data_IF_144281753220
#
_entry.id   IF_144281753220
#
_cell.length_a   1.000
_cell.length_b   1.000
_cell.length_c   1.000
_cell.angle_alpha   90.00
_cell.angle_beta   90.00
_cell.angle_gamma   90.00
#
_symmetry.space_group_name_H-M   'P 1'
#
loop_
_entity.id
_entity.type
_entity.pdbx_description
1 polymer ?
#
# COMPACT_ATOMS: atom_id res chain seq x y z
N UNK A 1 20.89 -3.63 -40.80
CA UNK A 1 18.97 -3.53 -40.25
C UNK A 1 18.71 -4.09 -38.82
N UNK A 2 18.77 -5.48 -39.32
CA UNK A 2 18.94 -6.36 -37.92
C UNK A 2 19.37 -6.39 -36.61
N UNK A 3 21.00 -5.96 -36.61
CA UNK A 3 21.69 -5.47 -35.74
C UNK A 3 21.09 -4.48 -35.03
N UNK A 4 20.95 -2.98 -35.80
CA UNK A 4 20.47 -1.84 -35.00
C UNK A 4 18.82 -1.63 -34.74
N UNK A 5 18.03 -2.62 -34.62
CA UNK A 5 16.93 -3.21 -34.19
C UNK A 5 17.30 -3.93 -32.72
N UNK A 6 18.00 -4.76 -32.60
CA UNK A 6 18.00 -5.49 -31.44
C UNK A 6 19.17 -4.65 -30.59
N UNK A 7 19.95 -3.33 -30.73
CA UNK A 7 20.48 -2.83 -29.85
C UNK A 7 19.29 -1.74 -29.30
N UNK A 8 18.57 -1.11 -30.10
CA UNK A 8 17.39 -0.26 -29.58
C UNK A 8 16.59 -0.78 -28.77
N UNK A 9 15.89 -2.26 -29.12
CA UNK A 9 15.08 -3.04 -28.28
C UNK A 9 15.27 -2.76 -26.87
N UNK A 10 16.36 -3.70 -26.80
CA UNK A 10 17.21 -4.21 -25.64
C UNK A 10 17.13 -3.44 -24.46
N UNK A 11 17.28 -1.76 -24.22
CA UNK A 11 16.74 -1.18 -23.26
C UNK A 11 15.32 -0.78 -22.88
N UNK A 12 14.64 -1.09 -24.00
CA UNK A 12 12.94 -0.71 -23.72
C UNK A 12 12.72 -2.16 -23.03
N UNK A 13 13.03 -2.82 -23.07
CA UNK A 13 12.99 -4.14 -22.81
C UNK A 13 13.39 -4.70 -21.63
N UNK A 14 14.27 -3.80 -21.37
CA UNK A 14 15.00 -3.97 -19.97
C UNK A 14 14.16 -3.13 -18.62
N UNK A 15 13.57 -1.90 -19.10
CA UNK A 15 13.11 -1.13 -18.32
C UNK A 15 11.59 -1.47 -18.35
N UNK A 16 11.02 -2.32 -19.35
CA UNK A 16 9.51 -2.88 -19.50
C UNK A 16 9.57 -3.99 -18.40
N UNK A 17 10.41 -5.06 -18.25
CA UNK A 17 10.92 -6.22 -17.29
C UNK A 17 11.18 -5.55 -16.06
N UNK A 18 12.21 -4.36 -15.87
CA UNK A 18 12.22 -3.81 -14.60
C UNK A 18 10.64 -3.24 -13.91
N UNK A 19 9.94 -2.92 -14.97
CA UNK A 19 8.95 -1.65 -14.12
C UNK A 19 7.64 -3.05 -13.74
N UNK A 20 7.49 -4.24 -14.43
CA UNK A 20 6.74 -5.34 -14.09
C UNK A 20 7.00 -5.75 -12.88
N UNK A 21 8.90 -6.11 -12.86
CA UNK A 21 9.32 -6.99 -11.73
C UNK A 21 8.73 -6.60 -10.35
N UNK A 22 8.65 -4.80 -10.32
CA UNK A 22 8.56 -4.36 -8.93
C UNK A 22 7.32 -4.06 -8.61
N UNK A 23 6.06 -4.37 -9.64
CA UNK A 23 5.06 -4.45 -9.05
C UNK A 23 4.30 -5.40 -8.87
N UNK A 24 5.32 -6.78 -8.90
CA UNK A 24 4.75 -8.23 -8.04
C UNK A 24 5.14 -7.97 -6.43
N UNK A 25 5.85 -7.76 -6.17
CA UNK A 25 6.28 -7.98 -4.84
C UNK A 25 5.28 -7.06 -3.86
N UNK A 26 4.89 -6.29 -3.49
CA UNK A 26 3.68 -5.86 -2.45
C UNK A 26 2.65 -5.21 -2.84
N UNK A 27 3.21 -4.60 -3.71
CA UNK A 27 1.22 -4.23 -4.48
C UNK A 27 0.75 -4.99 -5.26
N UNK A 28 0.67 -6.00 -5.84
CA UNK A 28 -0.19 -7.25 -5.78
C UNK A 28 -0.45 -8.22 -4.34
N UNK A 29 0.06 -8.01 -3.85
CA UNK A 29 0.00 -8.94 -2.15
C UNK A 29 -1.40 -7.93 -1.71
N UNK A 30 -1.25 -6.98 -1.03
CA UNK A 30 -1.30 -6.08 -0.42
C UNK A 30 -2.06 -5.09 -0.52
N UNK A 31 -1.86 -4.61 -1.84
CA UNK A 31 -2.43 -3.29 -2.56
C UNK A 31 -1.61 -2.03 -2.18
N UNK A 32 -0.68 -2.34 -1.07
CA UNK A 32 0.88 -1.08 -0.96
C UNK A 32 1.55 -0.59 -2.30
N UNK A 33 1.63 0.51 -2.15
CA UNK A 33 2.72 1.01 -3.29
C UNK A 33 4.31 1.71 -2.83
N UNK A 34 4.76 0.95 -2.69
CA UNK A 34 6.12 0.97 -2.14
C UNK A 34 7.54 1.42 -3.10
N UNK A 35 7.53 2.66 -3.16
CA UNK A 35 8.37 2.46 -4.82
C UNK A 35 9.84 2.09 -4.67
N UNK A 36 10.16 1.46 -3.78
CA UNK A 36 11.48 0.71 -3.11
C UNK A 36 11.65 -0.18 -3.74
N UNK A 37 10.58 -1.16 -4.15
CA UNK A 37 10.04 -2.67 -4.25
C UNK A 37 10.74 -2.29 -5.59
N UNK A 38 10.90 -1.09 -6.74
CA UNK A 38 11.90 -1.14 -7.76
C UNK A 38 13.26 -0.57 -7.86
N UNK A 39 13.83 -0.98 -6.76
CA UNK A 39 15.16 -0.39 -6.36
C UNK A 39 15.83 -1.80 -7.25
N UNK A 40 15.98 -2.77 -6.54
CA UNK A 40 16.52 -4.07 -7.26
C UNK A 40 16.46 -4.33 -8.86
N UNK A 41 15.59 -4.15 -9.13
CA UNK A 41 15.12 -4.47 -10.93
C UNK A 41 15.47 -3.28 -11.71
N UNK A 42 15.13 -2.26 -10.71
CA UNK A 42 15.50 -0.69 -11.87
C UNK A 42 17.03 -0.46 -11.68
N UNK A 43 17.85 -0.55 -10.80
CA UNK A 43 19.03 -0.53 -10.68
C UNK A 43 19.87 -1.88 -11.35
N UNK A 44 19.35 -3.19 -11.39
CA UNK A 44 19.86 -3.78 -12.27
C UNK A 44 19.52 -3.87 -13.77
N UNK A 45 18.37 -2.95 -14.62
CA UNK A 45 18.38 -2.79 -15.38
C UNK A 45 19.00 -1.48 -16.24
N UNK A 46 19.36 -0.98 -15.41
CA UNK A 46 20.12 0.34 -15.59
C UNK A 46 21.63 0.09 -15.15
N UNK A 47 21.91 -0.54 -14.66
CA UNK A 47 23.48 -1.24 -14.54
C UNK A 47 23.50 -2.17 -16.21
N UNK A 48 22.82 -2.58 -16.54
CA UNK A 48 22.84 -3.64 -17.81
C UNK A 48 22.73 -2.91 -18.64
N UNK A 49 21.96 -1.98 -19.30
CA UNK A 49 21.78 -0.91 -20.22
C UNK A 49 23.34 -0.18 -20.55
N UNK A 50 24.08 -0.08 -19.26
CA UNK A 50 25.24 0.66 -19.11
C UNK A 50 26.03 0.03 -19.81
N UNK A 51 26.14 -1.18 -18.85
CA UNK A 51 26.95 -2.57 -19.49
C UNK A 51 27.30 -2.53 -21.21
N UNK A 52 26.20 -2.68 -21.31
CA UNK A 52 25.60 -2.65 -23.26
C UNK A 52 26.53 -1.74 -24.29
N UNK A 53 26.37 -0.41 -23.70
CA UNK A 53 26.71 1.27 -24.15
C UNK A 53 28.38 0.53 -23.92
N UNK A 54 29.42 0.02 -22.67
CA UNK A 54 30.17 0.15 -22.65
C UNK A 54 31.34 -1.00 -23.40
N UNK A 55 30.34 -2.35 -24.10
CA UNK A 55 30.45 -3.12 -25.03
C UNK A 55 30.92 -2.76 -26.45
N UNK A 56 30.15 -1.39 -26.85
CA UNK A 56 30.59 -0.69 -28.38
C UNK A 56 31.05 0.54 -28.27
N UNK A 57 32.71 0.08 -27.54
CA UNK A 57 33.86 1.00 -27.80
C UNK A 57 33.95 2.30 -27.12
N UNK A 58 32.75 2.79 -26.91
CA UNK A 58 32.75 4.55 -26.51
C UNK A 58 31.85 4.42 -25.09
N UNK A 59 31.83 5.01 -23.95
CA UNK A 59 31.44 5.67 -23.18
C UNK A 59 30.13 6.04 -23.57
N UNK A 60 29.43 5.85 -23.00
CA UNK A 60 28.09 6.66 -23.01
C UNK A 60 27.92 7.87 -22.79
N UNK A 61 27.83 9.01 -23.57
CA UNK A 61 27.94 10.44 -23.77
C UNK A 61 26.82 10.73 -22.31
N UNK A 62 26.90 11.93 -21.85
CA UNK A 62 26.04 12.36 -20.79
C UNK A 62 24.38 12.40 -21.28
N UNK A 63 24.14 12.64 -22.35
CA UNK A 63 22.81 12.81 -23.01
C UNK A 63 22.28 11.19 -23.08
N UNK A 64 23.07 10.06 -23.26
CA UNK A 64 22.97 8.96 -23.64
C UNK A 64 22.26 8.19 -21.70
N UNK A 65 23.37 8.37 -20.77
CA UNK A 65 23.28 7.79 -19.66
C UNK A 65 21.80 8.41 -18.48
N UNK A 66 21.80 9.79 -19.64
CA UNK A 66 20.04 10.54 -19.06
C UNK A 66 19.24 10.19 -19.20
N UNK A 67 19.00 9.77 -20.46
CA UNK A 67 17.74 8.57 -21.31
C UNK A 67 17.95 7.16 -20.56
N UNK A 68 18.78 6.87 -20.14
CA UNK A 68 19.02 5.60 -19.59
C UNK A 68 18.51 5.40 -18.06
N UNK A 69 19.15 6.76 -17.54
CA UNK A 69 18.23 7.05 -15.94
C UNK A 69 16.75 7.30 -16.12
N UNK A 70 16.42 8.61 -17.16
CA UNK A 70 14.81 8.59 -17.08
C UNK A 70 14.18 7.29 -17.76
N UNK A 71 14.61 6.36 -18.08
CA UNK A 71 14.17 4.98 -18.92
C UNK A 71 14.08 4.17 -17.53
N UNK A 72 14.55 4.38 -16.06
CA UNK A 72 14.66 3.62 -15.34
C UNK A 72 13.75 3.84 -14.23
N UNK A 73 13.42 5.53 -14.55
CA UNK A 73 13.17 6.46 -13.19
C UNK A 73 11.70 6.85 -13.44
N UNK A 74 11.52 7.36 -14.71
CA UNK A 74 10.99 8.04 -14.95
C UNK A 74 9.43 6.96 -15.07
N UNK A 75 9.01 6.21 -15.87
CA UNK A 75 7.84 4.91 -16.18
C UNK A 75 7.36 4.73 -14.73
N UNK A 76 8.30 4.30 -13.24
CA UNK A 76 7.93 3.60 -11.90
C UNK A 76 7.22 4.79 -11.16
N UNK A 77 8.22 6.28 -11.51
CA UNK A 77 7.40 7.57 -10.73
C UNK A 77 6.01 7.79 -11.63
N UNK A 78 5.66 7.92 -12.67
CA UNK A 78 4.16 8.05 -13.56
C UNK A 78 3.55 6.95 -13.41
N UNK A 79 3.88 5.52 -13.14
CA UNK A 79 3.44 4.83 -12.32
C UNK A 79 2.87 5.07 -10.46
N UNK A 80 3.40 5.05 -9.94
CA UNK A 80 3.27 5.45 -8.21
C UNK A 80 2.34 6.65 -8.17
N UNK A 81 2.63 8.03 -9.42
CA UNK A 81 1.39 8.82 -9.17
C UNK A 81 0.13 8.97 -9.74
N UNK A 82 -0.08 8.02 -10.73
CA UNK A 82 -1.45 7.83 -11.29
C UNK A 82 -1.87 6.72 -10.37
N UNK A 83 -1.69 5.63 -9.88
CA UNK A 83 -2.44 4.61 -9.39
C UNK A 83 -2.24 4.94 -7.64
N UNK A 84 -1.40 5.78 -7.29
CA UNK A 84 -1.66 5.64 -5.34
C UNK A 84 -2.88 6.83 -5.00
N UNK A 85 -3.29 6.48 -3.86
CA UNK A 85 -3.87 7.21 -2.71
C UNK A 85 -3.31 8.59 -2.67
N UNK A 86 -2.06 8.58 -2.88
CA UNK A 86 -1.08 9.86 -2.28
C UNK A 86 0.44 9.86 -3.00
N UNK A 87 0.87 10.66 -3.34
CA UNK A 87 2.10 10.28 -4.10
C UNK A 87 2.62 10.21 -2.83
N UNK A 88 3.87 9.07 -3.06
CA UNK A 88 4.91 8.78 -2.13
C UNK A 88 6.45 9.38 -2.30
N UNK A 89 6.35 10.48 -2.00
CA UNK A 89 7.86 11.73 -1.97
C UNK A 89 9.05 11.12 -2.31
N UNK A 90 8.52 10.80 -0.61
CA UNK A 90 9.92 10.27 0.21
C UNK A 90 10.62 9.34 -0.91
N UNK A 91 10.27 8.18 -0.63
CA UNK A 91 10.47 6.87 -1.26
C UNK A 91 10.59 7.18 -2.72
N UNK A 92 9.87 7.81 -3.86
CA UNK A 92 10.26 8.14 -4.88
C UNK A 92 11.88 8.93 -5.16
N UNK A 93 11.64 10.10 -4.01
CA UNK A 93 13.29 10.68 -4.57
C UNK A 93 14.45 10.08 -3.49
N UNK A 94 14.02 9.24 -2.85
CA UNK A 94 15.28 8.18 -2.47
C UNK A 94 15.51 7.28 -3.58
N UNK A 95 14.56 6.47 -4.50
CA UNK A 95 14.71 5.60 -5.17
C UNK A 95 15.50 6.60 -6.15
N UNK A 96 15.12 7.83 -6.80
CA UNK A 96 15.88 8.77 -8.01
C UNK A 96 17.15 8.93 -7.36
N UNK A 97 17.57 8.84 -6.27
CA UNK A 97 18.75 9.76 -5.59
C UNK A 97 19.82 8.31 -5.88
N UNK A 98 19.25 7.25 -5.56
CA UNK A 98 20.00 6.26 -5.40
C UNK A 98 20.46 5.84 -6.93
N UNK A 99 19.64 5.82 -7.89
CA UNK A 99 19.40 5.74 -9.53
C UNK A 99 20.37 6.10 -9.99
N UNK A 100 20.45 7.68 -9.40
CA UNK A 100 21.30 8.78 -9.95
C UNK A 100 22.63 8.90 -10.02
N UNK A 101 22.84 8.48 -8.21
CA UNK A 101 24.52 7.91 -7.95
C UNK A 101 25.08 7.08 -8.32
N UNK A 102 24.42 5.82 -8.45
CA UNK A 102 24.41 4.68 -9.62
C UNK A 102 24.70 4.52 -10.75
N UNK A 103 23.95 5.24 -11.36
CA UNK A 103 24.62 5.72 -12.90
C UNK A 103 25.61 6.95 -13.17
N UNK A 104 25.95 7.83 -12.04
CA UNK A 104 27.25 8.96 -12.04
C UNK A 104 28.59 7.75 -12.02
N UNK A 105 28.82 7.04 -10.56
CA UNK A 105 29.73 5.70 -10.98
C UNK A 105 29.58 5.24 -11.83
N UNK A 106 28.79 4.74 -12.25
CA UNK A 106 29.24 3.72 -13.39
C UNK A 106 29.80 4.50 -14.59
N UNK A 107 28.87 5.61 -14.96
CA UNK A 107 29.62 6.35 -16.16
C UNK A 107 31.15 6.67 -15.63
N UNK A 108 31.84 6.76 -14.56
CA UNK A 108 33.01 7.16 -14.53
C UNK A 108 34.08 5.87 -14.44
N UNK A 109 33.61 5.12 -14.30
CA UNK A 109 33.99 3.30 -13.96
C UNK A 109 34.54 2.54 -14.51
N UNK A 110 33.36 2.65 -15.89
CA UNK A 110 33.46 1.53 -16.79
C UNK A 110 34.36 2.22 -17.77
N UNK A 111 35.73 1.31 -17.94
CA UNK A 111 36.90 1.48 -18.64
C UNK A 111 38.33 1.38 -17.86
N UNK A 112 37.74 1.40 -16.46
CA UNK A 112 38.92 1.27 -15.37
C UNK A 112 38.11 0.25 -14.64
N UNK A 113 39.01 -1.38 -14.68
CA UNK A 113 38.61 -2.38 -14.20
C UNK A 113 38.76 -2.55 -12.52
N UNK A 114 39.79 -1.83 -12.35
CA UNK A 114 40.43 -1.94 -11.01
C UNK A 114 39.25 -1.18 -9.44
N UNK A 115 38.57 -0.21 -10.55
CA UNK A 115 37.59 0.89 -10.02
C UNK A 115 36.18 0.63 -9.56
N UNK A 116 36.36 -0.32 -10.36
CA UNK A 116 34.60 -0.81 -10.31
C UNK A 116 34.13 -1.94 -8.88
N UNK A 117 35.18 -2.10 -7.95
CA UNK A 117 34.93 -2.50 -7.02
C UNK A 117 34.57 -1.68 -5.20
N UNK A 118 35.15 -0.18 -6.27
CA UNK A 118 35.09 0.65 -4.96
C UNK A 118 34.04 1.19 -5.66
N UNK A 119 33.44 1.94 -6.25
CA UNK A 119 32.06 2.44 -6.58
C UNK A 119 30.79 1.70 -6.43
N UNK A 120 30.59 0.28 -6.85
CA UNK A 120 30.04 -0.99 -5.79
C UNK A 120 29.44 -0.66 -4.13
N UNK A 121 30.89 -0.95 -3.60
CA UNK A 121 30.67 -0.77 -2.59
C UNK A 121 30.05 0.50 -1.65
N UNK A 122 30.66 2.05 -3.03
CA UNK A 122 29.68 3.59 -2.23
C UNK A 122 28.83 3.23 -2.52
N UNK A 123 28.00 2.64 -3.14
CA UNK A 123 26.50 2.37 -3.99
C UNK A 123 25.57 2.05 -3.04
N UNK A 124 26.75 0.35 -2.48
CA UNK A 124 26.01 -0.40 -1.77
C UNK A 124 25.95 0.24 -0.36
N UNK A 125 26.78 1.25 0.21
CA UNK A 125 26.73 1.98 2.01
C UNK A 125 25.68 3.29 1.59
N UNK A 126 25.27 3.67 0.09
CA UNK A 126 23.98 4.79 0.04
C UNK A 126 22.87 4.21 0.36
N UNK A 127 23.03 2.83 -0.69
CA UNK A 127 21.40 2.08 -0.31
C UNK A 127 21.27 1.14 1.00
N UNK A 128 22.29 1.20 1.74
CA UNK A 128 22.69 0.79 3.00
C UNK A 128 22.06 1.80 4.27
N UNK A 129 22.83 3.42 3.57
CA UNK A 129 22.13 4.32 4.56
C UNK A 129 21.07 5.15 4.76
N UNK A 130 20.42 5.20 3.15
CA UNK A 130 19.03 5.71 3.30
C UNK A 130 18.04 4.89 3.82
N UNK A 131 18.13 3.38 4.35
CA UNK A 131 17.24 3.06 5.23
C UNK A 131 17.44 3.22 6.64
N UNK A 132 18.07 4.13 7.29
CA UNK A 132 18.03 4.72 8.09
C UNK A 132 18.01 6.03 8.47
N UNK A 133 17.64 6.89 7.12
CA UNK A 133 17.33 8.40 7.52
C UNK A 133 15.69 8.54 7.95
N UNK A 134 15.02 7.55 7.15
CA UNK A 134 13.70 7.64 7.14
C UNK A 134 13.02 6.93 8.88
N UNK A 135 14.08 6.92 9.69
CA UNK A 135 13.43 6.30 11.27
C UNK A 135 13.30 7.86 11.70
N UNK A 136 13.99 9.31 11.05
CA UNK A 136 14.30 10.35 12.12
C UNK A 136 13.70 11.27 11.40
N UNK A 137 12.53 11.26 10.50
CA UNK A 137 11.45 11.77 10.13
C UNK A 137 9.94 11.23 10.69
N UNK A 138 9.89 10.18 10.97
CA UNK A 138 8.49 9.79 11.83
C UNK A 138 8.52 9.75 12.84
N UNK A 139 7.75 10.42 13.94
CA UNK A 139 7.97 10.56 15.31
C UNK A 139 8.41 11.84 15.95
N UNK A 140 8.17 13.22 15.69
CA UNK A 140 7.83 13.83 16.99
C UNK A 140 6.93 13.11 17.98
N UNK A 141 7.40 12.75 18.79
CA UNK A 141 6.50 11.93 19.94
C UNK A 141 5.65 12.90 20.34
N UNK A 142 4.34 12.90 19.89
CA UNK A 142 3.36 13.70 20.48
C UNK A 142 2.79 13.41 21.74
N UNK A 143 2.92 14.40 22.87
CA UNK A 143 2.49 13.96 24.18
C UNK A 143 1.54 12.99 24.11
N UNK A 144 1.88 11.48 24.32
CA UNK A 144 0.96 10.85 24.65
C UNK A 144 -0.62 11.37 25.61
N UNK A 145 -1.93 11.75 25.16
CA UNK A 145 -3.06 12.21 25.99
C UNK A 145 -3.23 10.77 26.52
N UNK A 146 -3.60 10.98 28.08
CA UNK A 146 -3.77 9.43 28.56
C UNK A 146 -5.15 8.82 27.64
N UNK A 147 -4.64 7.71 26.98
CA UNK A 147 -5.92 6.78 26.55
C UNK A 147 -7.07 6.60 27.30
N UNK A 148 -8.05 7.29 25.87
CA UNK A 148 -9.25 6.86 26.90
C UNK A 148 -10.02 5.70 27.20
N UNK A 149 -10.87 5.67 28.40
CA UNK A 149 -11.08 4.38 29.14
C UNK A 149 -12.58 3.88 28.08
N UNK A 150 -12.53 2.47 27.23
CA UNK A 150 -13.55 2.65 26.12
C UNK A 150 -13.84 1.41 26.51
N UNK A 151 -15.08 1.26 26.77
CA UNK A 151 -16.25 0.41 26.29
C UNK A 151 -16.43 -0.31 25.14
N UNK A 152 -16.34 -1.67 24.97
CA UNK A 152 -16.74 -2.33 23.71
C UNK A 152 -17.61 -3.04 24.11
N UNK A 153 -18.73 -3.06 23.02
CA UNK A 153 -20.42 -3.60 22.93
C UNK A 153 -20.29 -3.99 21.51
N UNK A 154 -20.45 -5.26 21.49
CA UNK A 154 -20.42 -6.51 20.30
C UNK A 154 -20.99 -7.84 20.03
N UNK A 155 -22.05 -8.04 19.07
CA UNK A 155 -22.32 -9.51 18.93
C UNK A 155 -21.33 -9.91 18.26
N UNK A 156 -20.42 -9.64 17.51
CA UNK A 156 -19.19 -10.45 17.46
C UNK A 156 -18.51 -10.45 17.93
N UNK A 157 -17.51 -11.51 17.22
CA UNK A 157 -16.56 -11.96 18.32
C UNK A 157 -15.42 -11.61 18.56
N UNK A 158 -15.56 -9.87 19.25
CA UNK A 158 -14.29 -9.32 19.33
C UNK A 158 -13.68 -9.61 20.39
N UNK A 159 -14.21 -10.37 21.47
CA UNK A 159 -13.49 -11.03 22.90
C UNK A 159 -13.54 -12.33 23.04
N UNK A 160 -12.71 -13.09 23.02
CA UNK A 160 -12.77 -14.75 23.11
C UNK A 160 -12.68 -15.26 24.86
N UNK A 161 -12.95 -15.77 25.09
CA UNK A 161 -12.89 -16.30 26.40
C UNK A 161 -11.38 -17.08 26.50
N UNK A 162 -10.38 -17.15 27.66
CA UNK A 162 -8.98 -17.11 27.48
C UNK A 162 -9.21 -18.57 28.30
N UNK A 163 -10.37 -19.25 27.93
CA UNK A 163 -10.34 -20.62 28.81
C UNK A 163 -11.02 -21.55 27.24
N UNK A 164 -11.11 -21.00 26.18
CA UNK A 164 -11.66 -21.59 25.12
C UNK A 164 -10.18 -22.12 24.01
N UNK A 165 -8.88 -21.54 24.17
CA UNK A 165 -7.84 -21.34 23.89
C UNK A 165 -7.32 -22.52 23.31
N UNK A 166 -7.67 -22.62 22.44
CA UNK A 166 -6.82 -23.73 21.04
C UNK A 166 -7.01 -23.72 19.35
N UNK A 167 -7.36 -22.05 19.58
CA UNK A 167 -7.90 -21.72 17.82
C UNK A 167 -6.63 -20.97 17.65
N UNK A 168 -6.02 -21.19 16.21
CA UNK A 168 -4.78 -20.46 15.53
C UNK A 168 -4.76 -18.95 15.49
N UNK A 169 -6.12 -18.99 16.07
CA UNK A 169 -6.17 -17.34 15.77
C UNK A 169 -6.76 -16.53 16.83
N UNK A 170 -6.22 -17.11 17.63
CA UNK A 170 -6.21 -16.39 19.35
C UNK A 170 -4.94 -15.39 20.16
N UNK A 171 -5.19 -14.53 19.24
CA UNK A 171 -4.25 -13.06 19.89
C UNK A 171 -4.75 -12.63 21.23
N UNK A 172 -4.46 -13.65 22.30
CA UNK A 172 -4.44 -12.78 23.69
C UNK A 172 -5.79 -12.45 23.89
N UNK A 173 -7.12 -13.31 23.32
CA UNK A 173 -8.38 -13.24 24.02
C UNK A 173 -9.62 -11.68 23.41
N UNK A 174 -8.43 -11.88 22.29
CA UNK A 174 -9.16 -10.62 21.22
C UNK A 174 -9.10 -10.55 19.70
N UNK A 175 -9.79 -10.39 19.10
CA UNK A 175 -9.98 -10.28 17.73
C UNK A 175 -8.99 -9.26 17.23
N UNK A 176 -8.16 -10.13 16.17
CA UNK A 176 -6.65 -9.38 15.40
C UNK A 176 -7.20 -7.35 15.32
N UNK A 177 -8.12 -7.28 15.08
CA UNK A 177 -8.18 -5.36 14.53
C UNK A 177 -8.02 -4.67 15.86
N UNK A 178 -8.85 -5.57 17.23
CA UNK A 178 -8.40 -5.06 18.40
C UNK A 178 -7.10 -5.11 19.07
N UNK A 179 -6.36 -6.43 18.75
CA UNK A 179 -5.06 -6.44 19.07
C UNK A 179 -4.14 -5.55 18.68
N UNK A 180 -4.74 -5.53 17.37
CA UNK A 180 -3.79 -4.13 16.18
C UNK A 180 -3.87 -2.93 16.98
N UNK A 181 -4.88 -2.47 17.55
CA UNK A 181 -5.30 -1.27 17.36
C UNK A 181 -4.67 -0.99 19.12
N UNK A 182 -4.24 0.36 19.35
CA UNK A 182 -3.28 0.85 20.76
C UNK A 182 -4.32 0.99 21.57
N UNK A 183 -5.88 1.17 21.25
CA UNK A 183 -7.27 1.87 22.18
C UNK A 183 -7.09 0.29 22.89
N UNK A 184 -7.40 0.21 24.41
CA UNK A 184 -7.51 -0.28 25.44
C UNK A 184 -8.97 -0.79 25.26
N UNK A 185 -9.81 -1.59 24.87
CA UNK A 185 -11.32 -2.01 24.80
C UNK A 185 -11.41 -2.84 26.00
N UNK A 186 -12.24 -2.18 26.65
CA UNK A 186 -12.63 -3.71 27.67
C UNK A 186 -14.33 -3.64 27.59
N UNK A 187 -14.49 -5.13 27.46
CA UNK A 187 -15.72 -5.82 26.54
C UNK A 187 -16.69 -5.14 28.43
N UNK A 188 -18.03 -4.69 27.53
CA UNK A 188 -19.46 -4.54 28.00
C UNK A 188 -20.28 -4.68 27.25
N UNK A 189 -20.89 -5.84 28.92
CA UNK A 189 -22.16 -6.83 28.17
C UNK A 189 -23.59 -5.67 28.45
N UNK A 190 -23.71 -4.39 29.45
CA UNK A 190 -24.97 -4.01 29.66
C UNK A 190 -24.63 -2.64 29.39
N UNK A 191 -25.55 -1.76 28.93
CA UNK A 191 -25.49 -0.53 28.77
C UNK A 191 -26.44 -0.17 29.88
N UNK A 192 -25.97 0.31 31.26
CA UNK A 192 -27.03 0.68 31.97
C UNK A 192 -26.26 1.84 33.03
N UNK A 193 -26.63 2.74 33.81
CA UNK A 193 -26.75 3.95 33.87
C UNK A 193 -25.30 4.11 34.99
N UNK A 194 -25.08 2.65 35.66
CA UNK A 194 -23.87 2.45 36.54
C UNK A 194 -22.78 2.01 35.59
N UNK A 195 -22.90 0.85 34.84
CA UNK A 195 -21.71 0.74 33.67
C UNK A 195 -20.93 1.25 32.94
N UNK A 196 -22.17 2.68 32.00
CA UNK A 196 -21.82 3.46 31.79
C UNK A 196 -20.83 4.75 32.31
N UNK A 197 -20.81 5.05 33.51
CA UNK A 197 -20.02 5.53 34.09
C UNK A 197 -18.44 5.45 34.35
N UNK A 198 -18.43 4.66 34.00
CA UNK A 198 -16.60 4.01 33.94
C UNK A 198 -16.53 4.46 32.45
N UNK A 199 -16.92 4.57 31.49
CA UNK A 199 -16.08 4.50 30.40
C UNK A 199 -16.28 6.26 29.66
N UNK A 200 -14.99 6.71 28.92
CA UNK A 200 -14.70 7.92 28.14
C UNK A 200 -15.34 8.11 27.09
N UNK A 201 -15.62 6.29 26.37
CA UNK A 201 -16.02 6.12 24.94
C UNK A 201 -16.50 4.94 25.25
N UNK A 202 -17.48 4.80 24.10
CA UNK A 202 -17.87 3.74 23.85
C UNK A 202 -17.77 2.96 22.06
N UNK A 203 -17.51 2.17 21.74
CA UNK A 203 -17.32 1.28 20.69
C UNK A 203 -18.49 0.32 20.66
N UNK A 204 -19.46 0.54 20.09
CA UNK A 204 -20.55 -0.19 19.54
C UNK A 204 -20.47 -1.16 17.97
N UNK A 205 -20.10 -2.72 18.33
CA UNK A 205 -19.89 -3.16 16.83
C UNK A 205 -21.17 -4.27 16.63
N UNK A 206 -21.99 -3.92 15.50
CA UNK A 206 -23.57 -4.61 15.42
C UNK A 206 -23.58 -5.02 16.75
N UNK A 207 -24.16 -4.48 17.57
CA UNK A 207 -24.62 -5.12 18.98
C UNK A 207 -25.75 -6.36 18.69
N UNK A 208 -26.01 -7.05 19.61
CA UNK A 208 -27.05 -7.70 20.02
C UNK A 208 -28.22 -6.82 19.63
N UNK A 209 -29.48 -7.13 20.22
CA UNK A 209 -30.57 -6.46 20.49
C UNK A 209 -30.81 -6.20 21.92
N UNK A 210 -30.74 -4.94 22.06
CA UNK A 210 -30.78 -3.82 22.73
C UNK A 210 -32.42 -3.59 23.75
N UNK A 211 -32.22 -3.93 24.69
CA UNK A 211 -33.21 -3.38 25.60
C UNK A 211 -33.83 -2.11 25.69
N UNK A 212 -35.18 -1.70 25.25
CA UNK A 212 -35.65 -0.35 25.64
C UNK A 212 -35.32 0.27 26.66
N UNK A 213 -34.75 0.03 27.71
CA UNK A 213 -33.83 0.80 28.97
C UNK A 213 -32.09 0.76 28.15
N UNK A 214 -31.66 -0.15 28.10
CA UNK A 214 -30.14 -0.14 27.39
C UNK A 214 -30.24 1.24 26.33
N UNK A 215 -31.48 1.40 25.45
CA UNK A 215 -31.44 2.02 24.90
C UNK A 215 -31.19 3.67 25.14
N UNK A 216 -32.03 3.65 26.39
CA UNK A 216 -32.66 5.10 26.76
C UNK A 216 -31.32 5.41 27.82
N UNK A 217 -31.00 4.54 28.29
CA UNK A 217 -29.57 4.94 29.46
C UNK A 217 -28.43 5.05 28.36
N UNK A 218 -28.42 4.69 27.07
CA UNK A 218 -27.33 5.40 26.70
C UNK A 218 -27.87 6.42 25.56
N UNK A 219 -28.81 6.91 24.88
CA UNK A 219 -29.03 7.93 24.49
C UNK A 219 -28.95 9.42 26.07
N UNK A 220 -29.57 8.93 26.85
CA UNK A 220 -29.04 9.68 28.16
C UNK A 220 -27.49 9.89 28.28
N UNK A 221 -26.71 8.91 28.52
CA UNK A 221 -25.59 8.92 28.15
C UNK A 221 -24.60 10.20 27.23
N UNK A 222 -25.08 9.59 26.24
CA UNK A 222 -24.69 10.43 24.84
C UNK A 222 -24.98 12.30 25.05
N UNK A 223 -25.75 12.56 25.27
CA UNK A 223 -26.66 13.47 25.82
C UNK A 223 -25.54 14.11 27.00
N UNK A 224 -25.37 13.59 28.07
CA UNK A 224 -24.54 14.37 28.97
C UNK A 224 -22.86 13.89 28.69
N UNK A 225 -22.76 13.75 27.43
CA UNK A 225 -21.26 14.15 27.14
C UNK A 225 -20.67 13.02 26.63
N UNK A 226 -21.30 11.89 26.88
CA UNK A 226 -20.74 10.76 26.26
C UNK A 226 -20.43 10.40 24.61
N UNK A 227 -19.45 9.81 24.52
CA UNK A 227 -18.90 9.80 22.84
C UNK A 227 -18.91 8.39 22.62
N UNK A 228 -19.50 8.07 21.59
CA UNK A 228 -19.74 6.53 20.87
C UNK A 228 -19.60 6.43 19.23
N UNK A 229 -18.42 5.57 19.12
CA UNK A 229 -18.73 4.93 17.91
C UNK A 229 -19.57 3.90 18.01
N UNK A 230 -20.35 3.65 16.57
CA UNK A 230 -21.53 2.73 16.58
C UNK A 230 -21.40 1.97 15.02
N UNK A 231 -20.71 1.00 14.99
CA UNK A 231 -20.32 0.28 13.14
C UNK A 231 -21.97 -0.13 13.34
N UNK A 232 -22.64 -0.10 12.60
CA UNK A 232 -24.11 -0.72 12.10
C UNK A 232 -24.34 -0.68 10.59
N UNK A 233 -24.48 -2.24 10.46
CA UNK A 233 -24.66 -3.09 9.23
C UNK A 233 -25.93 -3.34 8.40
N UNK A 234 -26.54 -3.22 7.53
CA UNK A 234 -27.62 -3.44 7.50
C UNK A 234 -27.56 -5.52 6.53
N UNK A 235 -26.18 -5.62 6.23
CA UNK A 235 -26.05 -7.04 5.36
C UNK A 235 -24.51 -7.40 5.84
N UNK A 236 -24.60 -8.01 6.91
CA UNK A 236 -23.70 -8.16 7.74
C UNK A 236 -22.99 -9.14 6.81
N UNK A 237 -21.81 -9.61 6.58
CA UNK A 237 -20.92 -10.21 5.88
C UNK A 237 -20.09 -11.35 6.72
N UNK A 238 -19.90 -11.07 7.98
CA UNK A 238 -18.70 -11.72 9.03
C UNK A 238 -19.34 -13.45 8.67
N UNK A 239 -18.02 -13.31 8.53
CA UNK A 239 -17.88 -15.16 9.17
C UNK A 239 -18.03 -15.88 9.87
N UNK A 240 -19.26 -16.68 10.26
CA UNK A 240 -20.26 -17.24 11.54
C UNK A 240 -20.21 -18.36 11.06
N UNK A 241 -19.94 -19.61 11.84
CA UNK A 241 -20.31 -20.89 11.25
C UNK A 241 -21.57 -21.58 11.93
N UNK A 242 -21.96 -20.86 12.93
CA UNK A 242 -23.51 -20.85 13.74
C UNK A 242 -24.75 -20.98 13.24
N UNK A 243 -25.47 -21.63 13.16
CA UNK A 243 -26.46 -21.78 12.30
C UNK A 243 -27.54 -20.59 12.40
N UNK A 244 -28.13 -20.03 11.62
CA UNK A 244 -29.41 -18.96 11.26
C UNK A 244 -29.92 -19.00 12.59
N UNK A 245 -30.29 -18.45 13.04
CA UNK A 245 -31.41 -17.95 14.19
C UNK A 245 -30.58 -18.87 15.58
N UNK A 246 -29.20 -18.96 15.65
CA UNK A 246 -28.27 -19.19 17.30
C UNK A 246 -28.12 -17.68 17.84
N UNK A 247 -28.79 -18.10 19.08
CA UNK A 247 -29.11 -16.71 19.94
C UNK A 247 -27.60 -15.84 20.26
N UNK A 248 -26.46 -16.83 19.74
CA UNK A 248 -25.33 -15.98 19.96
C UNK A 248 -24.33 -15.85 18.38
N UNK A 249 -24.84 -15.87 17.80
CA UNK A 249 -24.69 -15.65 16.25
C UNK A 249 -25.06 -13.91 16.18
N UNK A 250 -24.48 -13.12 15.90
CA UNK A 250 -24.10 -11.74 15.34
C UNK A 250 -25.66 -11.62 14.60
N UNK A 251 -26.09 -10.39 14.98
CA UNK A 251 -27.34 -10.28 13.98
C UNK A 251 -27.14 -9.80 12.51
N UNK A 252 -27.84 -10.27 11.53
CA UNK A 252 -27.24 -9.69 9.69
C UNK A 252 -27.97 -8.46 9.84
N UNK A 253 -28.49 -8.46 10.49
CA UNK A 253 -28.77 -6.48 10.06
C UNK A 253 -28.74 -5.66 11.32
N UNK A 254 -28.25 -4.59 11.45
CA UNK A 254 -28.48 -3.56 12.64
C UNK A 254 -29.87 -3.76 13.58
N UNK A 255 -30.04 -3.95 14.92
CA UNK A 255 -31.35 -3.54 16.11
C UNK A 255 -30.94 -2.33 16.21
N UNK A 256 -30.15 -1.46 16.20
CA UNK A 256 -30.76 0.03 16.35
C UNK A 256 -31.24 0.99 16.11
N UNK A 257 -32.34 0.72 14.62
CA UNK A 257 -33.28 1.35 14.46
C UNK A 257 -34.07 2.39 15.52
N UNK A 258 -34.93 1.45 16.62
CA UNK A 258 -35.35 2.30 17.51
C UNK A 258 -34.29 4.10 18.10
N UNK A 259 -33.27 3.54 18.19
CA UNK A 259 -32.07 4.82 18.48
C UNK A 259 -31.64 5.63 17.30
N UNK A 260 -31.67 4.83 16.37
CA UNK A 260 -31.36 5.74 15.02
C UNK A 260 -31.95 7.15 14.21
N UNK A 261 -33.44 6.17 14.42
CA UNK A 261 -34.40 6.81 14.55
C UNK A 261 -34.76 7.92 14.81
N UNK A 262 -34.58 7.62 16.65
CA UNK A 262 -34.85 9.00 17.74
C UNK A 262 -33.75 10.08 17.30
N UNK A 263 -32.77 9.60 17.00
CA UNK A 263 -31.82 10.64 16.38
C UNK A 263 -31.54 10.95 15.17
N UNK A 264 -32.83 10.61 14.21
CA UNK A 264 -32.70 10.94 13.41
C UNK A 264 -31.97 10.39 11.87
N UNK A 265 -31.84 9.69 12.17
CA UNK A 265 -31.01 8.77 11.10
C UNK A 265 -31.66 7.49 11.01
N UNK A 266 -31.77 6.98 9.35
CA UNK A 266 -31.72 6.30 9.03
C UNK A 266 -31.00 5.30 8.44
N UNK A 267 -30.62 4.17 8.68
CA UNK A 267 -29.60 2.80 8.00
C UNK A 267 -30.20 2.29 6.79
N UNK A 268 -30.29 2.72 5.24
CA UNK A 268 -30.93 2.28 4.74
C UNK A 268 -30.23 0.82 4.11
N UNK A 269 -31.09 -0.23 3.60
CA UNK A 269 -31.18 -1.42 2.89
C UNK A 269 -29.25 -1.54 2.28
N UNK A 270 -29.02 -2.18 2.48
CA UNK A 270 -27.75 -2.49 1.48
C UNK A 270 -27.96 -3.23 -0.01
N UNK A 271 -27.21 -2.75 -1.13
CA UNK A 271 -27.48 -3.49 -2.10
C UNK A 271 -26.60 -4.86 -1.96
N UNK A 272 -27.18 -5.90 -1.91
CA UNK A 272 -26.46 -7.34 -1.84
C UNK A 272 -26.01 -7.34 -3.13
N UNK A 273 -25.78 -7.06 -4.40
CA UNK A 273 -24.95 -7.54 -5.49
C UNK A 273 -23.96 -6.17 -5.77
N UNK A 274 -23.40 -5.60 -4.23
CA UNK A 274 -22.92 -4.67 -4.67
C UNK A 274 -21.43 -5.36 -4.26
N UNK A 275 -20.81 -5.32 -5.45
CA UNK A 275 -19.45 -6.08 -5.10
C UNK A 275 -18.26 -5.00 -3.83
N UNK A 276 -17.82 -6.09 -3.33
CA UNK A 276 -16.69 -5.66 -2.14
C UNK A 276 -16.09 -4.26 -3.38
N UNK A 277 -15.60 -3.28 -2.22
CA UNK A 277 -14.81 -2.18 -2.87
C UNK A 277 -13.94 -1.64 -2.41
N UNK A 278 -12.95 -1.00 -3.13
CA UNK A 278 -11.88 -0.24 -1.96
C UNK A 278 -11.87 1.23 -2.00
N UNK A 279 -12.64 1.89 -1.10
CA UNK A 279 -13.35 3.63 -0.81
C UNK A 279 -11.69 3.75 -0.19
N UNK A 280 -11.69 5.24 -0.83
CA UNK A 280 -10.97 6.16 -0.55
C UNK A 280 -11.31 7.09 0.27
N UNK A 281 -11.70 7.27 1.15
CA UNK A 281 -12.22 8.55 1.93
C UNK A 281 -11.95 9.45 1.78
N UNK A 282 -12.38 11.01 1.93
CA UNK A 282 -11.81 11.85 1.64
C UNK A 282 -10.48 12.82 2.59
N UNK A 283 -10.58 11.96 3.94
CA UNK A 283 -9.64 12.16 4.57
C UNK A 283 -8.30 11.68 4.04
N UNK A 284 -8.33 10.51 2.94
CA UNK A 284 -7.15 9.62 2.49
C UNK A 284 -6.70 8.99 2.97
N UNK A 285 -7.67 8.11 4.21
CA UNK A 285 -7.14 7.00 4.32
C UNK A 285 -7.80 5.95 3.20
N UNK A 286 -7.76 4.87 3.23
CA UNK A 286 -8.37 3.54 2.39
C UNK A 286 -8.98 2.33 3.42
N UNK A 287 -10.24 2.42 3.16
CA UNK A 287 -10.89 1.38 3.57
C UNK A 287 -11.62 0.06 2.44
N UNK A 288 -11.76 -1.43 3.05
CA UNK A 288 -12.14 -2.62 1.93
C UNK A 288 -13.57 -2.52 2.50
N UNK A 289 -14.44 -2.50 1.90
CA UNK A 289 -15.90 -2.40 2.47
C UNK A 289 -16.85 -3.56 1.86
N UNK A 290 -17.67 -4.55 2.34
CA UNK A 290 -18.35 -5.21 2.03
C UNK A 290 -19.54 -4.76 1.84
N UNK A 291 -20.17 -4.53 0.56
CA UNK A 291 -21.82 -4.10 0.42
C UNK A 291 -22.20 -2.76 1.49
N UNK A 292 -21.40 -2.00 1.51
CA UNK A 292 -21.81 -0.88 2.28
C UNK A 292 -23.24 -0.32 2.14
N UNK A 293 -23.81 0.06 3.30
CA UNK A 293 -24.78 1.06 2.92
C UNK A 293 -24.94 2.51 2.95
N UNK A 294 -25.70 2.94 3.34
CA UNK A 294 -25.57 5.09 3.78
C UNK A 294 -26.79 5.14 4.85
N UNK A 295 -26.43 6.29 5.37
CA UNK A 295 -27.52 7.10 6.40
C UNK A 295 -28.16 8.02 5.79
N UNK A 296 -29.30 7.88 5.56
CA UNK A 296 -30.26 9.39 6.01
C UNK A 296 -30.37 10.19 6.76
N UNK A 297 -30.64 11.17 6.35
CA UNK A 297 -31.37 12.16 7.65
C UNK A 297 -32.76 12.41 7.98
N UNK A 298 -33.59 12.19 8.50
CA UNK A 298 -34.78 13.30 9.05
C UNK A 298 -34.87 14.80 9.10
N UNK A 299 -35.64 15.74 8.76
CA UNK A 299 -35.76 16.61 8.70
C UNK A 299 -35.44 17.26 10.22
N UNK A 300 -33.78 18.46 10.49
CA UNK A 300 -34.09 18.61 11.79
C UNK A 300 -33.12 17.30 12.45
N UNK A 301 -32.81 16.76 12.53
CA UNK A 301 -31.89 15.86 12.54
C UNK A 301 -30.30 16.18 12.95
N UNK A 302 -29.80 16.23 14.43
CA UNK A 302 -28.32 16.87 14.72
C UNK A 302 -26.89 16.50 13.88
N UNK A 303 -27.12 15.52 12.66
CA UNK A 303 -26.12 14.82 12.29
C UNK A 303 -25.73 15.59 10.53
N UNK A 304 -24.27 15.25 10.81
CA UNK A 304 -23.76 15.47 9.51
C UNK A 304 -23.30 14.43 8.51
N UNK A 305 -23.68 14.40 7.27
CA UNK A 305 -23.65 12.94 6.73
C UNK A 305 -22.14 12.99 5.84
N UNK A 306 -20.79 12.25 5.71
CA UNK A 306 -19.78 12.26 5.29
C UNK A 306 -19.76 11.19 4.34
N UNK A 307 -19.08 10.72 3.34
CA UNK A 307 -18.80 9.83 2.50
C UNK A 307 -19.67 9.04 1.84
N UNK A 308 -20.38 9.88 1.19
CA UNK A 308 -21.83 9.90 0.43
C UNK A 308 -22.72 9.13 1.61
N UNK A 309 -22.49 9.54 3.04
CA UNK A 309 -23.53 8.79 3.73
C UNK A 309 -23.17 7.24 4.78
N UNK A 310 -21.57 6.87 4.35
CA UNK A 310 -21.49 5.90 4.79
C UNK A 310 -20.95 6.31 6.31
N UNK A 311 -20.67 7.35 6.34
CA UNK A 311 -20.03 7.78 7.96
C UNK A 311 -21.25 9.09 8.43
N UNK A 312 -21.68 9.06 9.14
CA UNK A 312 -22.83 9.85 10.07
C UNK A 312 -22.25 10.24 11.31
N UNK A 313 -21.75 11.83 11.36
CA UNK A 313 -21.45 12.73 12.70
C UNK A 313 -22.82 13.33 13.06
N UNK A 314 -22.55 13.00 14.66
CA UNK A 314 -23.93 13.41 15.23
C UNK A 314 -23.85 14.56 16.31
N UNK A 315 -23.75 15.36 16.97
CA UNK A 315 -23.79 15.83 18.04
C UNK A 315 -25.29 16.22 18.92
N UNK A 316 -25.26 15.18 20.20
CA UNK A 316 -26.19 15.09 20.53
C UNK A 316 -26.55 15.62 22.21
N UNK A 317 -26.82 16.46 22.70
CA UNK A 317 -26.58 17.27 23.37
C UNK A 317 -25.25 18.00 23.77
N UNK A 318 -25.08 17.56 24.90
CA UNK A 318 -23.07 17.73 25.28
C UNK A 318 -22.03 16.76 24.32
N UNK A 319 -22.74 15.27 23.88
CA UNK A 319 -21.69 14.21 23.51
C UNK A 319 -22.23 14.48 22.20
N UNK A 320 -21.37 13.25 21.67
CA UNK A 320 -21.28 12.87 20.20
C UNK A 320 -21.61 11.37 19.99
N UNK A 321 -21.95 10.88 18.50
CA UNK A 321 -22.26 9.38 18.15
C UNK A 321 -21.41 10.21 16.65
N UNK A 322 -20.55 9.01 16.40
CA UNK A 322 -20.08 8.45 15.36
C UNK A 322 -20.52 7.43 14.67
N UNK A 323 -21.29 7.26 13.67
CA UNK A 323 -21.99 5.77 13.05
C UNK A 323 -21.31 5.99 11.33
N UNK A 324 -20.94 4.51 11.43
CA UNK A 324 -20.62 3.76 10.57
C UNK A 324 -21.35 2.82 9.62
N UNK A 325 -22.30 2.52 8.41
CA UNK A 325 -23.36 2.05 7.74
C UNK A 325 -22.52 0.66 7.25
N UNK A 326 -21.57 0.28 8.20
CA UNK A 326 -20.97 -1.07 7.73
C UNK A 326 -19.93 -1.27 8.60
N UNK A 327 -20.42 -2.62 9.26
CA UNK A 327 -19.44 -3.35 10.39
C UNK A 327 -17.64 -3.92 9.75
N UNK A 328 -18.20 -4.65 8.59
CA UNK A 328 -17.93 -5.45 8.03
C UNK A 328 -15.92 -5.08 7.72
N UNK A 329 -15.74 -3.86 7.51
CA UNK A 329 -14.47 -3.35 7.33
C UNK A 329 -13.60 -3.74 8.37
N UNK A 330 -14.02 -3.84 9.48
CA UNK A 330 -13.59 -4.50 10.72
C UNK A 330 -13.13 -5.89 10.48
N UNK A 331 -13.39 -6.87 9.60
CA UNK A 331 -13.44 -8.30 9.45
C UNK A 331 -11.83 -8.00 9.21
N UNK A 332 -11.12 -9.46 9.17
CA UNK A 332 -9.73 -9.50 9.13
C UNK A 332 -9.42 -9.86 8.03
N UNK A 333 -10.65 -10.12 7.22
CA UNK A 333 -10.26 -10.87 5.56
C UNK A 333 -9.96 -9.40 4.58
N UNK A 334 -10.54 -8.28 5.45
CA UNK A 334 -10.97 -6.93 4.49
C UNK A 334 -9.48 -6.20 4.49
N UNK A 335 -8.57 -6.33 6.04
CA UNK A 335 -7.90 -5.25 6.15
C UNK A 335 -6.83 -5.88 6.29
N UNK A 336 -6.41 -7.47 6.81
CA UNK A 336 -5.19 -8.04 6.82
C UNK A 336 -4.64 -9.58 5.97
N UNK A 337 -3.69 -9.91 5.56
CA UNK A 337 -3.02 -11.02 4.97
C UNK A 337 -3.15 -12.35 6.04
N UNK A 338 -2.59 -10.97 7.64
CA UNK A 338 -2.20 -12.11 8.62
C UNK A 338 -2.70 -12.18 9.25
N UNK A 339 -3.71 -12.45 10.11
CA UNK A 339 -4.79 -12.45 11.32
C UNK A 339 -3.86 -12.87 12.53
N UNK A 340 -3.18 -13.81 12.16
CA UNK A 340 -2.15 -14.17 13.49
C UNK A 340 -0.99 -13.12 14.06
N UNK A 341 -0.81 -12.69 12.92
CA UNK A 341 0.30 -11.01 13.55
C UNK A 341 -0.19 -10.16 13.23
N UNK A 342 -1.28 -9.72 13.72
CA UNK A 342 -2.10 -8.36 13.33
C UNK A 342 -1.64 -6.85 13.52
N UNK A 343 -0.23 -6.98 14.41
CA UNK A 343 0.97 -6.08 14.54
C UNK A 343 1.69 -5.36 13.54
N UNK A 344 1.78 -6.52 12.47
CA UNK A 344 2.83 -6.40 11.29
C UNK A 344 2.05 -5.68 10.17
N UNK A 345 2.50 -4.09 10.24
CA UNK A 345 1.69 -3.48 9.33
C UNK A 345 2.41 -3.55 7.83
N UNK A 346 2.85 -4.90 7.99
CA UNK A 346 3.59 -4.94 6.54
C UNK A 346 2.49 -6.18 5.64
N UNK A 347 1.67 -6.59 6.51
CA UNK A 347 0.48 -7.52 5.97
C UNK A 347 -0.89 -6.76 5.90
N UNK A 348 -1.29 -5.63 6.33
CA UNK A 348 -1.87 -5.05 5.80
C UNK A 348 -2.61 -4.43 4.83
N UNK A 349 -4.02 -4.79 4.11
CA UNK A 349 -4.51 -4.10 2.97
C UNK A 349 -4.96 -3.14 3.11
N UNK A 350 -5.34 -2.46 3.85
CA UNK A 350 -6.18 -1.27 4.43
C UNK A 350 -5.77 -0.57 5.61
N UNK A 351 -6.49 0.67 5.87
CA UNK A 351 -6.29 1.07 7.00
C UNK A 351 -7.38 1.43 8.26
N UNK A 352 -7.66 0.49 8.16
CA UNK A 352 -8.92 -0.20 9.50
C UNK A 352 -8.71 0.11 10.24
N UNK A 353 -7.43 -0.77 10.89
CA UNK A 353 -6.93 -0.46 12.30
C UNK A 353 -6.84 1.05 12.68
N UNK A 354 -5.82 1.84 12.08
CA UNK A 354 -5.66 3.47 12.38
C UNK A 354 -6.94 4.46 12.29
N UNK A 355 -7.73 4.04 11.17
CA UNK A 355 -8.87 4.59 10.95
C UNK A 355 -10.18 4.51 12.40
N UNK A 356 -10.18 3.16 12.96
CA UNK A 356 -11.20 2.86 14.25
C UNK A 356 -10.29 3.59 15.17
N UNK A 357 -8.95 3.64 15.31
CA UNK A 357 -8.53 4.03 16.30
C UNK A 357 -8.71 5.35 16.63
N UNK A 358 -8.99 6.54 15.31
CA UNK A 358 -8.88 7.50 15.16
C UNK A 358 -10.36 7.88 15.55
N UNK A 359 -11.54 7.07 14.79
CA UNK A 359 -13.05 7.52 15.32
C UNK A 359 -12.75 6.94 17.11
N UNK A 360 -12.31 6.10 17.04
CA UNK A 360 -12.50 5.65 19.11
C UNK A 360 -11.79 7.83 19.90
N UNK A 361 -11.15 7.99 19.31
CA UNK A 361 -10.00 8.97 19.95
C UNK A 361 -10.69 9.91 19.83
N UNK A 362 -11.79 10.02 18.60
CA UNK A 362 -12.68 11.38 17.91
C UNK A 362 -11.48 12.27 17.76
N UNK A 363 -10.42 11.95 16.58
CA UNK A 363 -9.77 12.84 15.85
C UNK A 363 -10.02 12.93 14.70
N UNK A 364 -10.83 13.71 13.86
CA UNK A 364 -11.09 14.49 12.59
C UNK A 364 -10.40 14.81 11.69
N UNK A 365 -9.46 15.65 12.05
CA UNK A 365 -8.41 15.81 10.83
C UNK A 365 -7.80 15.08 10.05
N UNK A 366 -7.12 15.26 8.51
CA UNK A 366 -6.37 14.75 7.82
C UNK A 366 -5.95 13.50 8.20
N UNK A 367 -6.21 12.33 7.75
CA UNK A 367 -5.05 11.02 7.83
C UNK A 367 -3.97 10.81 8.04
N UNK A 368 -3.06 11.17 9.09
CA UNK A 368 -1.90 10.99 8.48
C UNK A 368 -1.17 9.79 7.71
N UNK A 369 0.20 10.12 7.22
CA UNK A 369 0.66 9.18 5.90
C UNK A 369 0.75 7.68 6.80
N UNK A 370 0.12 6.73 6.39
CA UNK A 370 0.29 5.75 6.97
C UNK A 370 1.12 5.02 5.48
N UNK A 371 0.42 4.13 4.62
CA UNK A 371 1.09 4.25 3.72
C UNK A 371 -0.01 4.48 2.46
N UNK A 372 1.28 4.43 0.95
CA UNK A 372 0.35 4.73 -0.35
C UNK A 372 0.13 3.31 -0.30
N UNK A 373 -1.80 3.53 -0.99
CA UNK A 373 -2.47 2.06 -1.58
C UNK A 373 -2.71 2.48 -3.26
N UNK A 374 -3.09 1.36 -3.85
CA UNK A 374 -3.52 1.14 -4.70
C UNK A 374 -4.74 2.08 -4.54
N UNK A 375 -5.70 2.99 -5.57
CA UNK A 375 -6.83 3.31 -5.47
C UNK A 375 -8.09 2.10 -6.16
N UNK A 376 -7.40 1.82 -6.84
CA UNK A 376 -8.45 0.78 -8.01
C UNK A 376 -7.10 0.00 -9.14
N UNK A 377 -8.13 -1.34 -9.78
CA UNK A 377 -7.60 -1.74 -10.86
C UNK A 377 -7.78 -1.09 -11.51
N UNK A 378 -8.57 -0.56 -12.44
CA UNK A 378 -8.94 0.78 -13.30
C UNK A 378 -7.34 1.66 -13.38
N UNK A 379 -7.04 2.41 -12.19
CA UNK A 379 -6.05 3.02 -12.05
C UNK A 379 -4.79 2.52 -12.37
N UNK A 380 -4.57 0.99 -12.00
CA UNK A 380 -3.25 0.46 -11.90
C UNK A 380 -2.95 0.06 -13.47
N UNK A 381 -4.31 0.04 -13.90
CA UNK A 381 -4.08 -0.11 -15.84
C UNK A 381 -4.22 0.99 -16.52
N UNK A 382 -4.79 2.27 -16.03
CA UNK A 382 -4.10 3.07 -16.70
C UNK A 382 -2.95 3.50 -16.64
N UNK A 383 -2.39 3.51 -15.05
CA UNK A 383 -0.94 3.81 -15.31
C UNK A 383 0.25 3.18 -16.02
N UNK A 384 -0.08 1.82 -15.92
CA UNK A 384 0.55 0.87 -16.65
C UNK A 384 0.74 0.94 -18.03
N UNK A 385 -0.48 1.85 -18.73
CA UNK A 385 -0.66 2.00 -20.51
C UNK A 385 0.28 3.52 -20.17
N UNK A 386 0.13 4.13 -19.40
CA UNK A 386 1.04 5.81 -19.76
C UNK A 386 2.61 5.16 -19.69
N UNK A 387 2.73 4.67 -18.23
CA UNK A 387 4.36 3.90 -18.12
C UNK A 387 4.75 3.71 -19.17
N UNK A 388 4.05 2.49 -20.11
CA UNK A 388 4.52 1.75 -21.49
C UNK A 388 4.92 2.75 -22.47
N UNK A 389 4.00 3.27 -22.47
CA UNK A 389 3.56 4.84 -23.66
C UNK A 389 4.97 5.54 -23.40
N UNK A 390 5.22 5.73 -22.00
CA UNK A 390 6.82 6.30 -21.76
C UNK A 390 7.98 5.76 -22.00
N UNK A 391 7.87 4.59 -21.81
CA UNK A 391 9.00 3.86 -22.36
C UNK A 391 9.40 3.85 -23.82
N UNK A 392 8.31 3.59 -24.95
CA UNK A 392 8.07 3.96 -26.35
C UNK A 392 8.67 5.20 -26.42
N UNK A 393 8.49 6.28 -25.92
CA UNK A 393 8.90 7.50 -26.37
C UNK A 393 10.38 7.62 -26.01
N UNK A 394 10.68 7.33 -24.75
CA UNK A 394 11.96 7.24 -24.35
C UNK A 394 12.68 6.37 -25.22
N UNK A 395 12.52 5.37 -25.72
CA UNK A 395 13.19 4.21 -26.33
C UNK A 395 13.28 5.01 -28.07
N UNK A 396 12.19 5.96 -28.39
CA UNK A 396 12.20 6.60 -29.52
C UNK A 396 13.51 7.69 -29.82
N UNK A 397 13.59 8.41 -28.60
CA UNK A 397 14.33 9.45 -28.06
C UNK A 397 15.77 8.80 -28.07
N UNK A 398 16.08 7.62 -27.55
CA UNK A 398 17.67 6.80 -27.35
C UNK A 398 17.68 6.22 -28.79
N UNK A 399 16.79 6.14 -29.73
CA UNK A 399 16.81 5.48 -31.08
C UNK A 399 17.67 6.97 -32.13
N UNK A 400 17.31 8.27 -31.44
CA UNK A 400 18.18 9.46 -32.52
C UNK A 400 19.12 9.73 -32.12
N UNK A 401 19.59 8.72 -31.20
CA UNK A 401 21.01 9.01 -30.27
C UNK A 401 22.38 8.32 -31.17
N UNK A 402 21.60 7.16 -32.22
CA UNK A 402 22.87 6.54 -33.06
C UNK A 402 22.94 5.41 -32.57
N UNK A 403 23.67 3.98 -33.32
CA UNK A 403 23.50 3.15 -32.52
C UNK A 403 24.85 2.94 -31.80
N UNK A 404 25.53 1.95 -31.40
CA UNK A 404 26.21 1.91 -30.67
C UNK A 404 27.23 1.03 -31.55
N UNK A 405 28.51 1.42 -31.78
CA UNK A 405 29.43 0.82 -32.49
C UNK A 405 29.97 -0.26 -31.89
N UNK A 406 29.39 -1.45 -32.21
CA UNK A 406 30.14 -2.52 -31.65
C UNK A 406 31.21 -2.80 -32.73
N UNK A 407 32.25 -2.73 -31.95
CA UNK A 407 33.74 -2.75 -32.84
C UNK A 407 33.81 -4.13 -32.92
N UNK A 408 33.75 -4.86 -33.99
CA UNK A 408 34.26 -5.93 -34.74
C UNK A 408 35.64 -6.03 -34.45
N UNK A 409 36.57 -6.74 -33.34
CA UNK A 409 37.54 -6.69 -33.57
C UNK A 409 38.08 -8.12 -34.54
N UNK A 410 38.15 -7.99 -35.67
CA UNK A 410 39.19 -8.51 -36.56
C UNK A 410 40.61 -8.68 -35.78
N UNK A 411 40.77 -9.70 -35.35
CA UNK A 411 42.74 -9.41 -35.15
C UNK A 411 43.37 -10.00 -36.53
N UNK A 412 43.97 -8.90 -36.65
CA UNK A 412 44.95 -9.23 -38.58
C UNK A 412 45.17 -10.70 -38.93
N UNK A 413 44.82 -11.16 -39.57
CA UNK A 413 45.76 -12.74 -40.07
C UNK A 413 47.16 -12.03 -40.20
N UNK A 414 48.01 -13.15 -39.21
CA UNK A 414 49.47 -12.47 -39.65
C UNK A 414 49.87 -13.06 -40.82
N UNK A 415 50.51 -12.00 -42.22
CA UNK A 415 50.70 -12.53 -43.12
C UNK A 415 51.55 -13.63 -43.45
N UNK A 416 51.49 -14.87 -43.68
CA UNK A 416 52.55 -15.55 -43.15
C UNK A 416 54.03 -15.07 -44.56
N UNK A 417 55.14 -15.08 -44.00
CA UNK A 417 55.72 -15.06 -44.74
C UNK A 417 56.46 -16.36 -46.14
N UNK A 418 56.54 -16.25 -47.23
CA UNK A 418 56.57 -17.23 -48.05
C UNK A 418 58.10 -16.69 -48.22
N UNK A 419 58.71 -17.88 -47.76
CA UNK A 419 60.17 -17.78 -48.03
C UNK A 419 60.77 -19.52 -47.69
N UNK A 420 60.81 -20.07 -49.04
CA UNK A 420 61.76 -21.60 -49.36
C UNK A 420 61.11 -22.27 -50.06
N UNK A 421 61.42 -22.47 -51.35
CA UNK A 421 62.34 -23.52 -52.23
C UNK A 421 63.13 -23.55 -52.67
N UNK A 422 64.43 -23.85 -52.62
CA UNK A 422 65.78 -24.69 -53.02
C UNK A 422 65.30 -25.81 -53.50
N UNK A 423 65.55 -25.54 -54.85
CA UNK A 423 65.80 -26.90 -56.00
C UNK A 423 67.54 -26.63 -56.76
N UNK A 424 68.09 -27.33 -55.59
CA UNK A 424 69.72 -27.25 -56.33
C UNK A 424 69.99 -28.70 -57.31
N UNK A 425 70.92 -28.19 -58.07
CA UNK A 425 71.11 -29.71 -58.76
C UNK A 425 71.06 -29.93 -60.69
N UNK A 426 72.06 -30.04 -61.23
CA UNK A 426 73.10 -30.20 -61.53
C UNK A 426 74.07 -28.80 -62.70
N UNK A 427 74.81 -29.13 -62.76
CA UNK A 427 75.67 -28.68 -64.26
C UNK A 427 76.04 -29.94 -65.04
N UNK A 428 76.06 -30.02 -66.37
CA UNK A 428 77.43 -30.71 -67.03
C UNK A 428 77.09 -30.88 -68.66
N UNK A 429 78.21 -30.45 -69.06
CA UNK A 429 78.97 -30.57 -70.67
C UNK A 429 77.72 -29.23 -71.54
N UNK A 430 79.00 -28.67 -72.68
CA UNK A 430 78.60 -27.93 -73.64
C UNK A 430 79.17 -27.30 -73.73
#
# INVERSE_FOLDING_TARGET
MIQGLRVLAAPMLLAGVALFAGVQPTLLVTGRIAPLDWLVPEGGALISMMILAARGGRRAGLQRTLLYLALATLPPLLLNVLSATRIPWAGILELTAILSVTAAILSRVIGRPRVVVGGAILACLVILGGFQGLALFAGLPSTPAADPRVGVMSALRLFHDQRAGNGPLDVGGRAPVLAAARVQGEPLDVLDTDALKGFDRLLLVQPRLLRPEELVALDAWVRAGGRVVILADPLLHWPDGRPLGDPHRAPLTSLLDPLLTHWGLVLEPADARAPEERRVLAKGALLQLASPSRFTLAPGAPCELEERGLIARCHIGEGSAVLVADADWIDDALWTLDPAHPRDPRRWTSDAVPVLERLIRGEDGPFPPTWPWLISQEALISALRWALSLILLLGVLLARLGPIPISTHDPPMPRRGGKADSGGAFPNSG
#
